data_IF_726841789013
#
_entry.id   IF_726841789013
#
_cell.length_a   1.000
_cell.length_b   1.000
_cell.length_c   1.000
_cell.angle_alpha   90.00
_cell.angle_beta   90.00
_cell.angle_gamma   90.00
#
_symmetry.space_group_name_H-M   'P 1'
#
loop_
_entity.id
_entity.type
_entity.pdbx_description
1 polymer ?
#
# COMPACT_ATOMS: atom_id res chain seq x y z
N UNK A 1 -21.71 28.69 -7.12
CA UNK A 1 -20.88 26.87 -6.81
C UNK A 1 -21.44 26.06 -8.18
N UNK A 2 -20.81 25.54 -9.11
CA UNK A 2 -21.65 24.91 -10.13
C UNK A 2 -20.50 23.72 -10.39
N UNK A 3 -21.61 22.79 -10.03
CA UNK A 3 -20.93 21.15 -9.68
C UNK A 3 -21.43 20.63 -11.49
N UNK A 4 -19.89 20.54 -12.30
CA UNK A 4 -20.18 19.85 -13.57
C UNK A 4 -20.60 18.29 -13.03
N UNK A 5 -21.54 17.82 -13.72
CA UNK A 5 -22.00 16.07 -13.46
C UNK A 5 -20.56 15.65 -14.64
N UNK A 6 -20.41 14.72 -14.00
CA UNK A 6 -19.70 13.46 -14.12
C UNK A 6 -20.26 12.15 -14.72
N UNK A 7 -19.88 11.58 -16.21
CA UNK A 7 -20.38 11.16 -16.38
C UNK A 7 -20.90 9.22 -15.71
N UNK A 8 -21.52 8.20 -15.84
CA UNK A 8 -21.33 7.26 -14.77
C UNK A 8 -20.18 6.31 -14.74
N UNK A 9 -19.03 6.41 -15.39
CA UNK A 9 -17.76 5.30 -15.58
C UNK A 9 -16.71 6.25 -15.74
N UNK A 10 -16.53 7.65 -15.41
CA UNK A 10 -14.97 8.14 -15.11
C UNK A 10 -15.14 8.09 -13.49
N UNK A 11 -14.48 7.44 -12.79
CA UNK A 11 -13.76 7.42 -11.26
C UNK A 11 -13.11 9.01 -11.52
N UNK A 12 -13.94 10.18 -10.65
CA UNK A 12 -13.59 11.36 -10.23
C UNK A 12 -12.07 11.37 -10.59
N UNK A 13 -11.29 12.51 -11.04
CA UNK A 13 -10.46 12.58 -11.26
C UNK A 13 -9.40 13.23 -9.78
N UNK A 14 -8.83 12.27 -9.12
CA UNK A 14 -8.54 12.76 -7.74
C UNK A 14 -7.14 13.65 -7.57
N UNK A 15 -7.90 14.86 -8.21
CA UNK A 15 -6.66 16.45 -8.59
C UNK A 15 -6.20 16.57 -6.96
N UNK A 16 -4.49 16.56 -6.76
CA UNK A 16 -4.20 17.00 -5.27
C UNK A 16 -3.98 18.37 -5.66
N UNK A 17 -4.04 19.24 -4.31
CA UNK A 17 -3.81 20.63 -3.99
C UNK A 17 -2.29 20.47 -4.17
N UNK A 18 -2.44 21.87 -4.67
CA UNK A 18 -0.33 22.19 -4.79
C UNK A 18 0.12 21.73 -2.96
N UNK A 19 -0.66 22.26 -2.00
CA UNK A 19 -0.22 22.23 -0.29
C UNK A 19 -0.22 20.89 -0.27
N UNK A 20 -0.74 19.77 -0.55
CA UNK A 20 -0.50 18.19 -1.09
C UNK A 20 1.25 17.69 -1.15
N UNK A 21 1.69 18.53 -1.81
CA UNK A 21 3.17 18.23 -2.69
C UNK A 21 3.99 18.67 -1.34
N UNK A 22 5.19 17.83 -1.05
CA UNK A 22 6.35 18.70 -0.67
C UNK A 22 7.18 19.38 -1.09
N UNK A 23 7.85 20.32 -0.54
CA UNK A 23 8.73 21.42 -1.21
C UNK A 23 9.98 20.74 -2.31
N UNK A 24 10.30 19.93 -1.93
CA UNK A 24 11.40 19.04 -2.77
C UNK A 24 10.29 18.61 -4.28
N UNK A 25 8.87 18.64 -4.72
CA UNK A 25 8.09 18.68 -5.57
C UNK A 25 8.42 19.75 -6.80
N UNK A 26 8.68 21.28 -5.86
CA UNK A 26 9.02 22.41 -6.81
C UNK A 26 10.27 22.21 -7.75
N UNK A 27 11.04 21.40 -7.06
CA UNK A 27 12.69 21.30 -7.24
C UNK A 27 12.84 20.17 -8.57
N UNK A 28 12.69 20.73 -10.35
CA UNK A 28 12.45 19.94 -11.21
C UNK A 28 13.73 19.45 -11.15
N UNK A 29 15.16 19.77 -10.85
CA UNK A 29 16.21 18.37 -11.05
C UNK A 29 16.05 17.13 -10.50
N UNK A 30 15.64 17.50 -9.01
CA UNK A 30 15.25 16.71 -7.90
C UNK A 30 14.15 15.97 -8.54
N UNK A 31 13.02 16.50 -9.02
CA UNK A 31 11.72 15.63 -9.67
C UNK A 31 12.32 14.92 -10.56
N UNK A 32 13.65 15.26 -11.27
CA UNK A 32 13.51 14.05 -12.23
C UNK A 32 14.48 12.80 -12.14
N UNK A 33 15.13 13.45 -11.12
CA UNK A 33 15.21 11.86 -10.17
C UNK A 33 14.36 10.98 -9.91
N UNK A 34 13.68 11.16 -9.37
CA UNK A 34 12.47 11.13 -8.14
C UNK A 34 11.14 10.36 -9.68
N UNK A 35 11.03 10.72 -11.12
CA UNK A 35 10.50 10.23 -11.36
C UNK A 35 11.22 8.75 -12.09
N UNK A 36 12.06 8.81 -12.54
CA UNK A 36 12.60 7.93 -13.31
C UNK A 36 12.76 7.20 -12.87
N UNK A 37 13.06 5.50 -13.41
CA UNK A 37 13.43 4.27 -12.80
C UNK A 37 14.17 4.27 -11.80
N UNK A 38 14.33 3.11 -10.99
CA UNK A 38 15.73 2.77 -10.04
C UNK A 38 16.64 2.18 -10.55
N UNK A 39 17.95 3.10 -10.43
CA UNK A 39 19.30 2.33 -10.52
C UNK A 39 19.41 1.10 -9.57
N UNK A 40 20.62 -0.05 -10.24
CA UNK A 40 20.90 -0.68 -9.12
C UNK A 40 21.36 -0.43 -7.61
N UNK A 41 20.66 -0.75 -7.03
CA UNK A 41 20.83 -0.56 -5.05
C UNK A 41 22.67 -0.25 -5.44
N UNK A 42 23.44 -1.32 -5.98
CA UNK A 42 24.68 -1.29 -5.47
C UNK A 42 25.55 -0.19 -5.66
N UNK A 43 24.97 0.47 -6.51
CA UNK A 43 25.92 1.51 -7.42
C UNK A 43 25.76 2.81 -6.48
N UNK A 44 24.66 2.26 -5.85
CA UNK A 44 24.00 3.75 -5.04
C UNK A 44 22.60 4.10 -4.32
N UNK A 45 23.21 2.92 -2.86
CA UNK A 45 22.14 2.51 -1.86
C UNK A 45 21.59 3.70 -1.24
N UNK A 46 21.92 4.92 -1.25
CA UNK A 46 21.80 5.98 -0.68
C UNK A 46 20.58 6.58 -1.16
N UNK A 47 20.65 6.73 -2.35
CA UNK A 47 20.06 7.57 -3.32
C UNK A 47 18.76 6.51 -3.48
N UNK A 48 19.17 5.34 -3.67
CA UNK A 48 17.75 3.99 -4.17
C UNK A 48 17.08 3.97 -2.72
N UNK A 49 17.09 4.01 -1.24
CA UNK A 49 16.82 3.51 -0.26
C UNK A 49 15.81 5.55 0.13
N UNK A 50 17.05 6.40 -0.22
CA UNK A 50 15.98 7.80 -0.22
C UNK A 50 15.00 7.79 -1.05
N UNK A 51 15.03 7.66 -2.28
CA UNK A 51 14.08 7.40 -3.69
C UNK A 51 12.94 6.39 -3.12
N UNK A 52 13.45 5.56 -2.10
CA UNK A 52 12.01 4.62 -2.38
C UNK A 52 11.31 5.06 -1.08
N UNK A 53 12.02 5.59 0.09
CA UNK A 53 11.54 5.75 1.46
C UNK A 53 10.54 7.74 0.60
N UNK A 54 10.88 8.27 0.03
CA UNK A 54 9.97 9.33 -0.30
C UNK A 54 8.47 8.85 -1.23
N UNK A 55 8.62 7.51 -1.82
CA UNK A 55 7.46 7.34 -2.94
C UNK A 55 6.60 6.69 -2.03
N UNK A 56 7.21 5.72 -1.03
CA UNK A 56 6.09 5.28 -0.04
C UNK A 56 5.75 6.11 0.96
N UNK A 57 6.26 7.08 1.53
CA UNK A 57 5.41 8.08 2.12
C UNK A 57 4.72 9.12 0.79
N UNK A 58 4.68 9.61 0.18
CA UNK A 58 4.03 10.17 -1.18
C UNK A 58 2.75 8.86 -0.81
N UNK A 59 2.98 7.56 -1.13
CA UNK A 59 1.67 6.59 -1.39
C UNK A 59 0.70 6.76 -0.20
N UNK A 60 1.60 6.68 1.11
CA UNK A 60 0.89 6.75 2.48
C UNK A 60 0.08 8.00 2.16
N UNK A 61 0.79 8.90 2.30
CA UNK A 61 -0.22 10.40 2.11
C UNK A 61 -1.47 10.73 1.42
N UNK A 62 -0.84 9.77 0.28
CA UNK A 62 -2.55 9.77 -0.74
C UNK A 62 -3.65 9.30 -0.01
N UNK A 63 -3.23 7.77 0.23
CA UNK A 63 -4.08 6.89 1.02
C UNK A 63 -5.00 7.78 2.12
N UNK A 64 -4.28 8.52 2.70
CA UNK A 64 -4.75 9.05 4.02
C UNK A 64 -5.53 10.18 3.68
N UNK A 65 -5.49 11.15 2.49
CA UNK A 65 -5.82 12.57 1.91
C UNK A 65 -6.70 11.95 0.92
N UNK A 66 -7.00 10.58 0.09
CA UNK A 66 -8.16 10.57 0.06
C UNK A 66 -8.95 9.66 0.89
N UNK A 67 -8.27 9.52 1.91
CA UNK A 67 -9.75 8.68 3.12
C UNK A 67 -9.67 7.32 2.60
N UNK A 68 -9.27 6.90 2.20
CA UNK A 68 -9.06 5.22 1.32
C UNK A 68 -7.65 4.37 0.83
N UNK A 69 -7.66 3.35 1.77
CA UNK A 69 -6.05 2.23 1.81
C UNK A 69 -6.73 2.26 0.64
N UNK A 70 -7.39 1.67 -0.43
CA UNK A 70 -7.38 1.15 -1.86
C UNK A 70 -6.81 2.43 -3.01
N UNK A 71 -5.67 1.67 -3.51
CA UNK A 71 -4.77 2.52 -4.51
C UNK A 71 -4.69 1.53 -5.64
N UNK A 72 -4.58 1.98 -7.06
CA UNK A 72 -4.14 1.63 -8.24
C UNK A 72 -2.71 2.11 -8.92
N UNK A 73 -1.81 1.36 -9.24
CA UNK A 73 -0.94 1.61 -10.07
C UNK A 73 -1.12 2.85 -11.14
N UNK A 74 -2.26 2.30 -11.71
CA UNK A 74 -2.82 3.31 -12.73
C UNK A 74 -3.69 4.58 -12.23
N UNK A 75 -4.30 4.56 -10.96
CA UNK A 75 -4.74 5.86 -10.08
C UNK A 75 -3.32 6.51 -9.55
N UNK A 76 -2.38 5.97 -9.42
CA UNK A 76 -1.14 6.93 -8.81
C UNK A 76 -0.21 7.44 -9.64
N UNK A 77 0.05 6.52 -11.29
CA UNK A 77 0.60 7.36 -12.28
C UNK A 77 -0.45 8.51 -12.59
N UNK A 78 -1.28 8.62 -12.70
CA UNK A 78 -2.33 9.52 -13.56
C UNK A 78 -2.09 10.55 -12.39
N UNK A 79 -2.20 10.51 -10.98
CA UNK A 79 -2.25 11.50 -9.64
C UNK A 79 -0.64 11.69 -9.57
N UNK A 80 0.38 11.73 -9.58
CA UNK A 80 1.39 11.40 -9.44
C UNK A 80 2.30 12.31 -10.80
N UNK A 81 1.42 12.11 -11.80
CA UNK A 81 1.68 12.84 -12.90
C UNK A 81 2.46 14.85 -12.83
N UNK A 82 3.88 14.66 -13.33
CA UNK A 82 4.30 16.05 -13.32
C UNK A 82 4.75 16.73 -15.20
N UNK A 83 4.59 18.08 -14.75
CA UNK A 83 4.97 18.34 -16.43
C UNK A 83 5.06 17.38 -17.68
N UNK A 84 3.92 16.44 -17.18
CA UNK A 84 3.99 15.52 -18.78
C UNK A 84 4.38 14.25 -18.05
N UNK A 85 5.42 13.90 -17.24
CA UNK A 85 6.10 12.75 -16.79
C UNK A 85 5.36 12.12 -15.58
N UNK A 86 4.83 10.39 -15.97
CA UNK A 86 4.57 10.10 -15.13
C UNK A 86 6.00 9.25 -14.08
N UNK A 87 5.74 9.09 -12.72
CA UNK A 87 6.82 8.09 -12.45
C UNK A 87 7.06 6.82 -12.46
N UNK A 88 7.85 6.52 -13.19
CA UNK A 88 8.50 5.57 -13.91
C UNK A 88 8.45 4.04 -12.66
N UNK A 89 9.40 4.74 -11.54
CA UNK A 89 9.29 3.77 -10.24
C UNK A 89 8.36 3.22 -9.43
N UNK A 90 7.49 3.62 -9.78
CA UNK A 90 5.91 2.96 -8.81
C UNK A 90 5.90 1.30 -9.34
N UNK A 91 6.50 1.19 -9.95
CA UNK A 91 6.42 -0.52 -10.21
C UNK A 91 6.82 -1.32 -9.35
N UNK A 92 8.53 -0.31 -8.96
CA UNK A 92 9.63 -0.99 -7.89
C UNK A 92 8.77 -0.69 -6.82
N UNK A 93 8.70 0.57 -6.50
CA UNK A 93 7.89 0.91 -4.87
C UNK A 93 7.41 -0.16 -4.60
N UNK A 94 5.76 -0.26 -5.58
CA UNK A 94 4.48 -0.88 -5.04
C UNK A 94 5.26 -2.63 -4.76
N UNK A 95 5.57 -2.99 -5.96
CA UNK A 95 6.47 -4.37 -5.29
C UNK A 95 7.19 -4.81 -3.87
N UNK A 96 8.18 -3.34 -3.59
CA UNK A 96 8.83 -3.39 -2.39
C UNK A 96 7.74 -3.32 -1.14
N UNK A 97 6.43 -2.53 -1.20
CA UNK A 97 5.88 -2.79 -0.33
C UNK A 97 4.88 -3.80 0.08
N UNK A 98 4.70 -4.52 -1.27
CA UNK A 98 4.25 -5.96 -0.98
C UNK A 98 4.63 -6.94 -0.27
N UNK A 99 6.16 -6.62 -0.87
CA UNK A 99 7.32 -7.76 -0.13
C UNK A 99 7.16 -7.32 1.01
N UNK A 100 7.08 -5.98 2.19
CA UNK A 100 7.33 -5.69 3.45
C UNK A 100 6.33 -5.77 3.98
N UNK A 101 4.88 -6.30 3.09
CA UNK A 101 3.83 -6.60 4.01
C UNK A 101 3.00 -5.36 4.45
N UNK A 102 3.69 -3.83 3.50
CA UNK A 102 2.83 -2.61 3.79
C UNK A 102 1.61 -2.36 2.92
N UNK A 103 1.34 -3.28 1.46
CA UNK A 103 0.58 -3.35 0.81
C UNK A 103 0.15 -5.17 0.94
N UNK A 104 -1.30 -4.92 0.80
CA UNK A 104 -1.97 -6.59 0.11
C UNK A 104 -2.48 -6.32 -1.40
N UNK A 105 -2.33 -7.98 -1.83
CA UNK A 105 -3.14 -7.82 -3.17
C UNK A 105 -4.70 -7.54 -2.87
N UNK A 106 -5.39 -7.04 -3.90
CA UNK A 106 -6.94 -6.85 -3.20
C UNK A 106 -7.44 -8.66 -2.74
N UNK A 107 -7.32 -9.25 -3.99
CA UNK A 107 -7.55 -11.15 -3.69
C UNK A 107 -7.26 -11.56 -2.80
N UNK A 108 -6.02 -11.06 -2.03
CA UNK A 108 -5.46 -11.71 -0.85
C UNK A 108 -5.98 -11.02 0.84
N UNK A 109 -6.75 -9.59 0.54
CA UNK A 109 -6.92 -9.18 1.26
C UNK A 109 -8.82 -9.40 1.79
N UNK A 110 -9.28 -10.22 0.63
CA UNK A 110 -10.33 -10.77 1.04
C UNK A 110 -10.64 -11.91 1.47
N UNK A 111 -9.45 -13.03 1.54
CA UNK A 111 -9.08 -14.48 2.02
C UNK A 111 -9.61 -14.13 3.26
N UNK A 112 -10.81 -14.99 4.33
CA UNK A 112 -10.62 -14.31 5.65
C UNK A 112 -9.69 -15.72 6.12
N UNK A 113 -9.45 -14.61 7.38
CA UNK A 113 -7.84 -15.51 8.40
C UNK A 113 -8.67 -16.57 9.17
N UNK A 114 -8.85 -17.70 8.10
CA UNK A 114 -9.05 -18.94 8.73
C UNK A 114 -7.95 -20.24 8.20
N UNK A 115 -6.97 -19.64 7.69
CA UNK A 115 -5.72 -20.70 6.89
C UNK A 115 -4.60 -20.76 7.95
N UNK A 116 -5.02 -19.25 9.41
CA UNK A 116 -3.57 -19.29 10.51
C UNK A 116 -3.39 -20.35 11.29
N UNK A 117 -2.40 -21.52 10.97
CA UNK A 117 -2.40 -22.35 12.46
C UNK A 117 -3.18 -22.15 13.39
N UNK A 118 -3.00 -20.67 13.94
CA UNK A 118 -3.81 -20.47 15.52
C UNK A 118 -5.61 -20.25 15.62
N UNK A 119 -5.98 -20.58 14.48
CA UNK A 119 -7.53 -20.92 14.32
C UNK A 119 -8.22 -22.30 14.71
N UNK A 120 -7.47 -23.38 14.40
CA UNK A 120 -7.66 -24.56 14.81
C UNK A 120 -7.28 -25.09 16.56
N UNK A 121 -5.90 -24.17 16.53
CA UNK A 121 -5.66 -24.55 17.98
C UNK A 121 -6.38 -23.52 19.52
N UNK A 122 -6.76 -22.70 19.18
CA UNK A 122 -8.11 -22.07 19.97
C UNK A 122 -9.28 -23.00 20.43
N UNK A 123 -9.82 -23.23 18.87
CA UNK A 123 -11.12 -24.34 18.83
C UNK A 123 -10.96 -25.47 19.45
N UNK A 124 -9.92 -26.12 19.66
CA UNK A 124 -9.32 -27.46 20.74
C UNK A 124 -9.56 -26.93 21.84
N UNK A 125 -8.82 -25.67 22.21
CA UNK A 125 -8.78 -25.74 23.91
C UNK A 125 -9.97 -25.03 24.76
N UNK A 126 -10.04 -24.37 23.98
CA UNK A 126 -11.95 -23.65 24.53
C UNK A 126 -12.80 -24.62 24.24
N UNK A 127 -13.25 -25.72 23.39
CA UNK A 127 -14.07 -26.45 23.15
C UNK A 127 -13.98 -27.74 24.33
N UNK A 128 -12.76 -27.87 24.22
CA UNK A 128 -12.60 -29.29 25.21
C UNK A 128 -11.64 -29.20 26.48
N UNK A 129 -12.19 -29.08 27.42
CA UNK A 129 -11.86 -30.08 28.36
C UNK A 129 -12.64 -30.26 29.53
N UNK A 130 -13.58 -31.18 29.77
CA UNK A 130 -14.46 -31.86 30.24
C UNK A 130 -14.69 -32.83 30.26
N UNK A 131 -14.39 -33.89 29.22
CA UNK A 131 -14.86 -35.11 29.00
C UNK A 131 -13.15 -36.09 29.21
N UNK A 132 -12.30 -35.83 29.73
CA UNK A 132 -10.67 -36.54 29.81
C UNK A 132 -10.54 -36.71 31.66
N UNK A 133 -11.29 -36.63 32.23
CA UNK A 133 -10.72 -37.19 33.82
C UNK A 133 -11.87 -37.77 35.13
N UNK A 134 -12.60 -38.63 34.48
CA UNK A 134 -13.29 -39.61 35.06
C UNK A 134 -13.25 -40.59 34.43
N UNK A 135 -12.80 -41.69 35.00
CA UNK A 135 -12.65 -42.95 35.08
C UNK A 135 -11.45 -43.75 34.95
N UNK A 136 -11.20 -43.65 36.10
CA UNK A 136 -10.60 -44.71 36.77
C UNK A 136 -9.97 -44.07 38.26
N UNK A 137 -11.35 -44.76 39.26
CA UNK A 137 -10.94 -44.99 40.88
C UNK A 137 -12.34 -45.86 40.67
N UNK A 138 -12.15 -47.11 40.39
CA UNK A 138 -12.37 -48.12 41.31
C UNK A 138 -11.37 -49.52 41.51
N UNK A 139 -11.26 -49.65 43.00
CA UNK A 139 -10.53 -51.13 43.37
C UNK A 139 -9.44 -51.67 42.73
#
# INVERSE_FOLDING_TARGET
MSRKSVGPNAQPLFVLEESFYPDTWQNDSRMGVLLSEFRVRSINPENYDSKMKFWKEMIRNYCEHKGCGAVSIVELKRVFKRKGTIPYCLQTVIADMLREGQLVGRGDFQRPVQDSWGGWAVDLLVKRPLGWGFGKVKE
#
